data_IF_236897979936
#
_entry.id   IF_236897979936
#
_cell.length_a   1.000
_cell.length_b   1.000
_cell.length_c   1.000
_cell.angle_alpha   90.00
_cell.angle_beta   90.00
_cell.angle_gamma   90.00
#
_symmetry.space_group_name_H-M   'P 1'
#
loop_
_entity.id
_entity.type
_entity.pdbx_description
1 polymer ?
#
# COMPACT_ATOMS: atom_id res chain seq x y z
N UNK A 1 27.82 -29.39 10.82
CA UNK A 1 26.34 -29.89 9.99
C UNK A 1 25.37 -29.68 11.40
N UNK A 2 25.74 -29.93 12.81
CA UNK A 2 24.54 -30.20 13.25
C UNK A 2 23.31 -28.80 13.94
N UNK A 3 24.49 -27.76 14.09
CA UNK A 3 23.74 -26.40 14.68
C UNK A 3 23.16 -26.16 12.93
N UNK A 4 23.63 -26.12 12.01
CA UNK A 4 22.09 -25.69 10.75
C UNK A 4 21.13 -26.41 10.54
N UNK A 5 21.34 -27.61 11.17
CA UNK A 5 20.07 -28.34 10.65
C UNK A 5 19.29 -28.28 11.92
N UNK A 6 19.94 -27.70 13.53
CA UNK A 6 18.93 -27.48 14.27
C UNK A 6 18.14 -26.14 14.04
N UNK A 7 18.87 -24.87 13.22
CA UNK A 7 18.18 -23.69 12.75
C UNK A 7 17.38 -24.04 11.44
N UNK A 8 17.54 -24.97 10.77
CA UNK A 8 16.20 -25.08 9.67
C UNK A 8 15.26 -25.68 10.84
N UNK A 9 14.91 -26.32 11.39
CA UNK A 9 13.56 -26.85 12.28
C UNK A 9 12.69 -26.06 13.17
N UNK A 10 13.50 -24.89 14.03
CA UNK A 10 13.08 -24.27 14.68
C UNK A 10 12.07 -22.87 14.18
N UNK A 11 12.04 -22.96 12.63
CA UNK A 11 11.32 -21.65 11.80
C UNK A 11 10.02 -22.10 11.16
N UNK A 12 10.25 -23.64 10.86
CA UNK A 12 9.47 -24.53 10.16
C UNK A 12 7.96 -24.27 10.22
N UNK A 13 7.12 -23.37 9.15
CA UNK A 13 5.95 -23.53 9.28
C UNK A 13 5.30 -24.16 8.32
N UNK A 14 4.39 -25.27 9.01
CA UNK A 14 3.37 -26.47 7.76
C UNK A 14 2.09 -25.60 7.78
N UNK A 15 2.16 -25.19 6.50
CA UNK A 15 0.51 -24.25 6.25
C UNK A 15 -0.81 -25.53 6.26
N UNK A 16 -1.63 -25.88 7.32
CA UNK A 16 -2.87 -26.60 7.41
C UNK A 16 -4.09 -26.19 6.91
N UNK A 17 -4.19 -25.35 7.48
CA UNK A 17 -5.63 -24.41 6.62
C UNK A 17 -5.28 -23.15 6.02
N UNK A 18 -6.17 -22.36 5.68
CA UNK A 18 -6.58 -20.69 4.78
C UNK A 18 -7.36 -20.66 4.80
N UNK A 19 -8.17 -19.99 5.24
CA UNK A 19 -9.69 -19.52 5.00
C UNK A 19 -9.81 -18.50 4.45
N UNK A 20 -10.71 -17.81 3.36
CA UNK A 20 -10.81 -16.65 2.80
C UNK A 20 -11.88 -16.65 3.70
N UNK A 21 -11.99 -14.97 3.50
CA UNK A 21 -13.40 -14.20 4.19
C UNK A 21 -13.11 -13.03 3.58
N UNK A 22 -14.82 -13.20 2.91
CA UNK A 22 -15.20 -12.16 1.81
C UNK A 22 -15.75 -11.22 3.05
N UNK A 23 -15.47 -10.19 2.90
CA UNK A 23 -15.78 -8.75 3.81
C UNK A 23 -16.41 -7.80 2.61
N UNK A 24 -17.21 -7.21 3.02
CA UNK A 24 -17.95 -5.90 2.53
C UNK A 24 -18.14 -5.10 3.37
N UNK A 25 -17.63 -3.82 3.63
CA UNK A 25 -17.60 -2.41 4.40
C UNK A 25 -18.02 -1.66 3.96
N UNK A 26 -18.63 -0.40 4.47
CA UNK A 26 -18.75 0.81 3.63
C UNK A 26 -17.86 2.06 4.64
N UNK A 27 -17.54 2.79 3.66
CA UNK A 27 -16.72 3.91 3.56
C UNK A 27 -17.44 4.83 4.50
N UNK A 28 -17.46 5.59 5.69
CA UNK A 28 -17.74 6.46 6.41
C UNK A 28 -18.03 7.73 5.68
N UNK A 29 -17.19 8.17 4.54
CA UNK A 29 -17.60 9.16 3.78
C UNK A 29 -16.90 8.42 2.17
N UNK A 30 -17.85 8.77 1.15
CA UNK A 30 -17.29 8.60 -0.09
C UNK A 30 -15.91 9.26 -0.37
N UNK A 31 -15.51 8.29 -1.13
CA UNK A 31 -14.16 8.68 -1.64
C UNK A 31 -14.11 8.63 -3.37
N UNK A 32 -13.89 9.96 -3.56
CA UNK A 32 -13.77 10.42 -5.05
C UNK A 32 -12.82 10.90 -5.16
N UNK A 33 -12.07 10.40 -6.52
CA UNK A 33 -11.10 9.70 -7.62
C UNK A 33 -11.50 10.68 -9.05
N UNK A 34 -10.74 10.68 -10.03
CA UNK A 34 -10.76 10.97 -11.58
C UNK A 34 -11.35 10.21 -12.13
N UNK A 35 -11.70 8.88 -11.69
CA UNK A 35 -12.35 8.01 -12.27
C UNK A 35 -13.77 7.43 -11.82
N UNK A 36 -14.16 7.78 -10.32
CA UNK A 36 -15.10 7.98 -9.90
C UNK A 36 -15.75 7.76 -8.26
N UNK A 37 -16.58 7.28 -7.74
CA UNK A 37 -16.86 7.83 -6.27
C UNK A 37 -16.54 6.05 -6.00
N UNK A 38 -16.20 5.99 -4.88
CA UNK A 38 -16.11 4.58 -3.89
C UNK A 38 -17.03 4.78 -2.67
N UNK A 39 -17.82 4.02 -2.09
CA UNK A 39 -18.48 4.57 -0.99
C UNK A 39 -18.63 2.87 -0.49
N UNK A 40 -18.80 1.87 -0.89
CA UNK A 40 -18.57 0.09 -0.61
C UNK A 40 -17.22 -0.13 -0.92
N UNK A 41 -16.92 -1.15 -0.15
CA UNK A 41 -15.63 -1.59 -0.28
C UNK A 41 -15.39 -3.66 -0.27
N UNK A 42 -15.14 -4.24 -0.80
CA UNK A 42 -15.18 -5.69 -0.93
C UNK A 42 -13.28 -6.19 -0.27
N UNK A 43 -13.23 -7.21 0.13
CA UNK A 43 -11.86 -7.42 1.04
C UNK A 43 -12.10 -9.08 0.94
N UNK A 44 -10.84 -9.59 0.42
CA UNK A 44 -10.95 -10.98 1.32
C UNK A 44 -9.77 -11.24 2.27
N UNK A 45 -9.99 -11.41 3.42
CA UNK A 45 -8.82 -11.38 4.66
C UNK A 45 -8.69 -12.95 4.28
N UNK A 46 -7.17 -13.09 4.66
CA UNK A 46 -6.13 -14.53 4.34
C UNK A 46 -6.60 -14.93 5.88
N UNK A 47 -6.79 -15.84 6.40
CA UNK A 47 -6.88 -16.22 7.52
C UNK A 47 -6.16 -17.57 7.35
N UNK A 48 -4.67 -17.36 7.52
CA UNK A 48 -3.65 -19.18 7.30
C UNK A 48 -3.49 -19.06 8.73
N UNK A 49 -2.98 -20.83 8.90
CA UNK A 49 -3.21 -21.95 10.01
C UNK A 49 -1.98 -22.49 9.93
N UNK A 50 -1.44 -22.91 10.81
CA UNK A 50 -0.53 -23.95 10.55
C UNK A 50 -0.74 -24.98 12.08
N UNK A 51 0.27 -26.13 11.67
CA UNK A 51 -0.02 -27.14 12.61
C UNK A 51 0.14 -27.06 14.09
N UNK A 52 1.63 -25.88 14.80
CA UNK A 52 1.31 -25.47 15.65
C UNK A 52 0.11 -24.67 16.24
N UNK A 53 -0.49 -24.68 15.83
CA UNK A 53 -2.30 -23.29 16.34
C UNK A 53 -1.99 -22.10 15.51
N UNK A 54 -0.60 -21.75 15.26
CA UNK A 54 -0.96 -20.33 15.14
C UNK A 54 -1.80 -20.09 13.98
N UNK A 55 -1.99 -18.91 13.69
CA UNK A 55 -2.71 -17.68 13.15
C UNK A 55 -1.82 -16.05 12.27
N UNK A 56 -1.93 -16.22 10.65
CA UNK A 56 -1.39 -15.39 10.48
C UNK A 56 -2.30 -14.41 9.66
N UNK A 57 -2.38 -13.68 8.99
CA UNK A 57 -3.46 -12.76 8.53
C UNK A 57 -2.90 -11.52 7.37
N UNK A 58 -3.59 -12.10 6.22
CA UNK A 58 -3.04 -11.14 5.22
C UNK A 58 -4.87 -10.46 4.68
N UNK A 59 -4.74 -9.64 3.56
CA UNK A 59 -5.56 -8.60 3.27
C UNK A 59 -5.35 -8.91 1.08
N UNK A 60 -6.09 -9.47 0.41
CA UNK A 60 -6.15 -8.54 -0.63
C UNK A 60 -7.62 -7.35 -0.59
N UNK A 61 -6.42 -6.28 -1.53
CA UNK A 61 -7.05 -5.43 -1.42
C UNK A 61 -6.97 -4.74 -2.62
N UNK A 62 -7.87 -5.57 -3.64
CA UNK A 62 -8.20 -5.42 -4.82
C UNK A 62 -9.51 -4.42 -5.06
N UNK A 63 -9.75 -4.01 -6.24
CA UNK A 63 -11.43 -3.18 -5.93
C UNK A 63 -12.28 -4.26 -6.76
N UNK A 64 -13.16 -4.10 -6.65
CA UNK A 64 -14.72 -4.67 -7.31
C UNK A 64 -14.80 -4.32 -9.05
N UNK A 65 -14.04 -3.48 -8.91
CA UNK A 65 -13.76 -2.76 -11.01
C UNK A 65 -12.01 -2.20 -10.96
N UNK A 66 -11.96 -3.00 -12.48
CA UNK A 66 -10.49 -2.94 -12.88
C UNK A 66 -10.21 -1.37 -12.95
N UNK A 67 -10.44 -0.58 -12.19
CA UNK A 67 -9.81 0.68 -12.58
C UNK A 67 -9.11 1.32 -12.48
N UNK A 68 -8.22 0.56 -11.09
CA UNK A 68 -7.03 0.93 -10.66
C UNK A 68 -5.97 -0.03 -11.20
N UNK A 69 -6.07 -1.22 -11.18
CA UNK A 69 -4.97 -2.27 -11.66
C UNK A 69 -5.94 -3.04 -12.32
N UNK A 70 -5.94 -3.68 -13.22
CA UNK A 70 -6.52 -5.37 -13.80
C UNK A 70 -7.13 -6.70 -13.27
N UNK A 71 -6.43 -6.37 -11.60
CA UNK A 71 -6.80 -6.88 -10.52
C UNK A 71 -8.29 -6.74 -9.75
N UNK A 72 -9.57 -7.22 -10.02
CA UNK A 72 -10.49 -7.41 -9.14
C UNK A 72 -10.75 -8.14 -8.19
N UNK A 73 -11.18 -7.97 -7.00
CA UNK A 73 -11.69 -8.81 -5.92
C UNK A 73 -12.01 -10.54 -6.76
N UNK A 74 -12.73 -10.47 -7.62
CA UNK A 74 -13.32 -11.78 -8.69
C UNK A 74 -11.92 -12.10 -8.70
N UNK A 75 -11.34 -11.99 -9.81
CA UNK A 75 -9.82 -12.07 -10.43
C UNK A 75 -9.27 -12.64 -9.30
N UNK A 76 -9.25 -11.92 -8.26
CA UNK A 76 -8.46 -12.37 -6.88
C UNK A 76 -8.84 -13.21 -6.65
N UNK A 77 -10.17 -13.74 -6.43
CA UNK A 77 -10.77 -14.93 -5.65
C UNK A 77 -10.24 -16.06 -6.51
N UNK A 78 -10.56 -16.05 -7.62
CA UNK A 78 -10.08 -17.28 -8.77
C UNK A 78 -8.88 -17.42 -8.28
N UNK A 79 -7.82 -16.74 -8.69
CA UNK A 79 -6.10 -17.03 -8.23
C UNK A 79 -5.94 -17.25 -7.00
N UNK A 80 -6.41 -17.05 -5.92
CA UNK A 80 -6.42 -17.42 -4.70
C UNK A 80 -7.07 -18.70 -4.94
N UNK A 81 -7.55 -19.20 -5.02
CA UNK A 81 -8.90 -19.85 -4.48
C UNK A 81 -8.16 -21.47 -5.20
N UNK A 82 -8.23 -21.46 -6.57
CA UNK A 82 -7.64 -22.13 -7.70
C UNK A 82 -6.04 -22.63 -8.24
N UNK A 83 -5.39 -21.12 -7.84
CA UNK A 83 -4.57 -21.66 -8.19
C UNK A 83 -3.11 -21.53 -6.83
N UNK A 84 -3.13 -20.11 -6.23
CA UNK A 84 -2.05 -19.89 -5.25
C UNK A 84 -2.41 -20.91 -4.03
N UNK A 85 -3.47 -20.75 -3.22
CA UNK A 85 -3.87 -22.23 -1.65
C UNK A 85 -3.39 -23.08 -2.61
N UNK A 86 -3.95 -24.01 -3.09
CA UNK A 86 -3.53 -25.38 -3.87
C UNK A 86 -1.62 -25.50 -3.65
N UNK A 87 -1.02 -24.49 -4.58
CA UNK A 87 0.24 -24.62 -4.14
C UNK A 87 1.52 -24.65 -2.77
N UNK A 88 0.37 -24.11 -2.18
CA UNK A 88 1.15 -24.31 -0.15
C UNK A 88 0.41 -24.35 0.42
N UNK A 89 -0.85 -24.98 0.38
CA UNK A 89 -1.16 -25.59 1.58
C UNK A 89 -0.47 -26.74 1.79
N UNK A 90 -0.40 -27.44 2.94
CA UNK A 90 0.01 -28.69 3.29
C UNK A 90 1.80 -28.31 3.38
N UNK A 91 2.38 -27.68 2.47
CA UNK A 91 3.67 -27.13 2.66
C UNK A 91 4.43 -26.46 3.96
N UNK A 92 6.00 -26.73 3.95
CA UNK A 92 6.64 -26.45 5.08
C UNK A 92 7.28 -24.88 4.16
N UNK A 93 7.44 -24.13 5.30
CA UNK A 93 7.71 -22.57 4.53
C UNK A 93 8.93 -22.63 5.79
N UNK A 94 9.58 -22.26 5.75
CA UNK A 94 10.89 -21.88 6.67
C UNK A 94 11.13 -20.10 6.67
N UNK A 95 10.43 -19.28 5.40
CA UNK A 95 10.39 -17.77 5.02
C UNK A 95 9.78 -17.59 4.22
N UNK A 96 9.20 -16.33 4.06
CA UNK A 96 8.10 -16.17 3.10
C UNK A 96 8.67 -15.70 1.96
N UNK A 97 10.01 -15.72 2.10
CA UNK A 97 10.51 -15.38 0.63
C UNK A 97 10.57 -16.63 -0.29
N UNK A 98 10.54 -17.81 0.25
CA UNK A 98 10.06 -19.08 -0.51
C UNK A 98 8.61 -18.86 -1.53
N UNK A 99 7.67 -18.04 -0.88
CA UNK A 99 6.64 -18.04 -1.63
C UNK A 99 7.05 -17.51 -2.75
N UNK A 100 7.83 -16.75 -3.72
CA UNK A 100 8.53 -16.56 -5.03
C UNK A 100 8.32 -17.93 -6.05
N UNK A 101 9.58 -18.93 -5.48
CA UNK A 101 8.81 -20.07 -5.96
C UNK A 101 7.87 -20.93 -6.39
N UNK A 102 6.80 -20.84 -5.43
CA UNK A 102 5.90 -21.33 -5.19
C UNK A 102 4.72 -20.68 -6.61
N UNK A 103 4.80 -19.08 -6.07
CA UNK A 103 4.16 -18.87 -7.20
C UNK A 103 5.01 -18.33 -8.46
N UNK A 104 6.21 -18.43 -9.00
CA UNK A 104 6.84 -18.56 -9.99
C UNK A 104 6.01 -19.14 -11.62
N UNK A 105 5.74 -19.95 -11.23
CA UNK A 105 4.33 -20.00 -12.29
C UNK A 105 3.39 -19.36 -13.05
N UNK A 106 2.80 -18.44 -11.90
CA UNK A 106 1.52 -17.49 -11.72
C UNK A 106 2.54 -16.02 -12.43
N UNK A 107 1.91 -15.20 -13.86
CA UNK A 107 2.47 -14.65 -14.23
C UNK A 107 1.70 -13.29 -13.19
N UNK A 108 1.99 -12.46 -13.00
CA UNK A 108 1.14 -11.34 -12.48
C UNK A 108 0.67 -11.14 -11.26
N UNK A 109 -0.97 -10.76 -11.55
CA UNK A 109 -1.78 -11.18 -10.57
C UNK A 109 -1.48 -10.35 -9.04
N UNK A 110 -0.72 -9.53 -8.79
CA UNK A 110 0.11 -9.34 -7.54
C UNK A 110 -0.39 -8.79 -6.44
N UNK A 111 -1.39 -8.61 -6.34
CA UNK A 111 -2.87 -8.54 -5.19
C UNK A 111 -3.00 -9.75 -4.80
N UNK A 112 -3.38 -10.46 -5.52
CA UNK A 112 -4.04 -12.20 -4.94
C UNK A 112 -2.44 -12.79 -4.34
N UNK A 113 -1.35 -12.38 -4.96
CA UNK A 113 -0.07 -13.19 -4.13
C UNK A 113 0.55 -12.21 -2.90
N UNK A 114 0.19 -10.74 -2.86
CA UNK A 114 0.08 -10.35 -1.68
C UNK A 114 -0.38 -10.40 -0.23
N UNK A 115 -1.67 -10.82 -0.25
CA UNK A 115 -2.62 -11.11 0.32
C UNK A 115 -1.88 -12.57 0.89
N UNK A 116 -1.93 -13.78 0.08
CA UNK A 116 -1.26 -14.66 1.07
C UNK A 116 -0.13 -14.40 1.66
N UNK A 117 1.04 -13.53 0.95
CA UNK A 117 2.62 -13.39 1.02
C UNK A 117 2.09 -12.97 2.25
N UNK A 118 1.38 -11.43 2.77
CA UNK A 118 0.89 -10.89 3.89
C UNK A 118 1.03 -11.69 4.71
N UNK A 119 -0.16 -12.56 4.93
CA UNK A 119 -0.54 -14.12 6.11
C UNK A 119 0.69 -14.72 6.32
N UNK A 120 1.82 -15.19 5.64
CA UNK A 120 3.04 -15.63 6.07
C UNK A 120 4.22 -15.14 6.13
N UNK A 121 4.08 -13.98 6.15
CA UNK A 121 5.02 -12.96 6.90
C UNK A 121 4.61 -12.54 8.62
N UNK A 122 3.12 -12.24 8.84
CA UNK A 122 2.85 -12.56 10.09
C UNK A 122 2.81 -13.52 11.05
N UNK A 123 2.37 -14.74 10.10
CA UNK A 123 3.27 -16.37 10.97
C UNK A 123 4.47 -16.25 11.07
N UNK A 124 5.13 -15.74 10.37
CA UNK A 124 6.62 -15.90 10.09
C UNK A 124 7.09 -14.93 11.63
N UNK A 125 6.58 -14.12 11.57
CA UNK A 125 7.42 -12.80 12.29
C UNK A 125 6.55 -13.30 13.61
N UNK A 126 5.42 -14.09 13.83
CA UNK A 126 4.85 -14.69 14.90
C UNK A 126 5.61 -15.76 15.74
N UNK A 127 5.99 -16.44 14.70
CA UNK A 127 6.73 -17.80 15.00
C UNK A 127 8.32 -16.99 15.66
N UNK A 128 9.02 -16.03 15.46
CA UNK A 128 9.96 -15.28 15.71
C UNK A 128 9.77 -15.03 17.12
N UNK A 129 8.35 -14.67 17.49
CA UNK A 129 8.34 -13.88 18.77
C UNK A 129 8.40 -12.36 18.58
N UNK A 130 8.53 -12.45 17.08
CA UNK A 130 8.99 -10.53 17.21
C UNK A 130 8.25 -9.59 15.95
N UNK A 131 8.13 -8.52 15.97
CA UNK A 131 6.86 -7.41 15.55
C UNK A 131 7.60 -7.78 13.73
N UNK A 132 6.50 -8.14 13.28
CA UNK A 132 6.63 -7.32 11.86
C UNK A 132 7.36 -6.50 11.62
N UNK A 133 7.25 -5.44 12.13
CA UNK A 133 8.37 -4.59 11.40
C UNK A 133 9.76 -4.91 11.87
N UNK A 134 10.52 -5.14 12.63
CA UNK A 134 11.14 -5.64 13.48
C UNK A 134 12.02 -6.74 12.54
N UNK A 135 10.92 -8.20 12.17
CA UNK A 135 11.19 -9.31 10.87
C UNK A 135 11.81 -8.31 9.77
N UNK A 136 11.28 -7.23 9.67
CA UNK A 136 11.58 -6.44 7.89
C UNK A 136 13.04 -5.97 7.69
N UNK A 137 13.35 -5.26 9.31
CA UNK A 137 14.83 -4.32 9.56
C UNK A 137 13.82 -3.08 9.71
N UNK A 138 13.04 -2.83 10.21
CA UNK A 138 12.45 -1.19 10.09
C UNK A 138 12.94 -1.01 11.62
N UNK A 139 13.09 -0.03 12.06
CA UNK A 139 13.93 0.52 12.91
C UNK A 139 13.05 1.82 13.68
N UNK A 140 12.12 2.76 12.69
CA UNK A 140 11.28 3.40 13.34
C UNK A 140 10.49 3.28 14.45
N UNK A 141 10.28 3.41 15.42
CA UNK A 141 9.21 3.40 16.31
C UNK A 141 7.91 4.18 16.15
N UNK A 142 8.13 5.60 15.31
CA UNK A 142 6.71 6.39 14.59
C UNK A 142 7.47 6.27 13.35
N UNK A 143 6.37 6.51 12.41
CA UNK A 143 6.01 6.95 10.70
C UNK A 143 5.80 8.43 10.83
N UNK A 144 5.98 9.04 9.86
CA UNK A 144 5.45 10.31 9.56
C UNK A 144 4.48 9.85 8.56
N UNK A 145 2.69 10.64 8.81
CA UNK A 145 1.23 10.26 8.34
C UNK A 145 1.30 11.92 7.16
N UNK A 146 1.12 11.20 5.91
CA UNK A 146 0.63 12.37 4.78
C UNK A 146 -0.84 12.11 5.03
N UNK A 147 -1.52 12.76 4.12
CA UNK A 147 -2.98 12.46 3.64
C UNK A 147 -3.44 13.17 2.12
N UNK A 148 -4.28 12.42 1.60
CA UNK A 148 -4.82 12.50 0.65
C UNK A 148 -6.22 13.26 0.44
N UNK A 149 -6.27 14.24 0.02
CA UNK A 149 -7.53 15.04 -0.18
C UNK A 149 -8.09 14.92 -1.40
N UNK A 150 -9.28 14.21 -1.33
CA UNK A 150 -10.52 14.07 -2.57
C UNK A 150 -10.65 15.43 -3.32
N UNK A 151 -11.18 15.27 -4.16
CA UNK A 151 -11.86 16.61 -5.27
C UNK A 151 -12.67 16.86 -4.06
N UNK A 152 -12.94 18.10 -3.78
CA UNK A 152 -14.01 18.76 -2.99
C UNK A 152 -15.05 20.15 -3.93
N UNK A 153 -16.02 19.95 -3.58
CA UNK A 153 -17.35 21.03 -4.04
C UNK A 153 -16.78 22.35 -4.51
N UNK A 154 -15.90 23.00 -3.07
CA UNK A 154 -15.99 24.13 -3.71
C UNK A 154 -14.79 24.50 -2.80
N UNK A 155 -13.71 25.73 -3.07
CA UNK A 155 -12.51 26.39 -2.22
C UNK A 155 -12.70 26.33 -0.73
N UNK A 156 -13.90 26.22 -0.35
CA UNK A 156 -14.65 26.06 1.35
C UNK A 156 -13.96 25.05 2.02
N UNK A 157 -14.52 23.92 1.48
CA UNK A 157 -14.43 22.68 1.70
C UNK A 157 -12.98 22.08 1.93
N UNK A 158 -12.57 22.61 0.53
CA UNK A 158 -10.78 22.04 0.15
C UNK A 158 -9.96 23.04 1.16
N UNK A 159 -10.30 24.66 1.79
CA UNK A 159 -9.07 24.77 2.64
C UNK A 159 -10.04 24.61 4.60
N UNK A 160 -11.28 23.93 4.47
CA UNK A 160 -11.76 23.27 5.83
C UNK A 160 -10.78 22.12 6.11
N UNK A 161 -10.97 21.35 4.63
CA UNK A 161 -9.95 19.72 4.89
C UNK A 161 -8.55 20.04 4.93
N UNK A 162 -7.89 21.12 4.69
CA UNK A 162 -6.59 21.40 4.24
C UNK A 162 -5.96 21.37 6.22
N UNK A 163 -7.27 22.62 6.41
CA UNK A 163 -6.69 23.32 8.01
C UNK A 163 -6.84 22.39 9.35
N UNK A 164 -8.28 21.12 9.04
CA UNK A 164 -7.93 20.16 9.62
C UNK A 164 -7.18 19.16 9.67
N UNK A 165 -6.40 18.78 8.58
CA UNK A 165 -5.22 17.87 8.14
C UNK A 165 -4.30 18.56 9.03
N UNK A 166 -3.98 20.05 9.04
CA UNK A 166 -2.79 20.90 9.74
C UNK A 166 -2.98 20.80 10.97
N UNK A 167 -4.21 20.91 11.53
CA UNK A 167 -4.10 20.75 12.89
C UNK A 167 -4.10 19.45 13.40
N UNK A 168 -4.61 18.32 12.47
CA UNK A 168 -4.20 16.83 13.22
C UNK A 168 -2.55 16.89 12.58
N UNK A 169 -1.51 17.60 12.75
CA UNK A 169 -0.34 17.90 12.51
C UNK A 169 -0.08 16.81 11.60
N UNK A 170 -0.67 16.16 10.22
CA UNK A 170 -0.09 15.55 9.09
C UNK A 170 1.01 16.02 8.27
N UNK A 171 1.81 16.08 7.74
CA UNK A 171 3.11 15.51 7.28
C UNK A 171 3.32 16.38 5.89
N UNK A 172 2.44 15.53 5.24
CA UNK A 172 2.17 15.66 3.40
C UNK A 172 0.94 15.70 3.39
N UNK A 173 0.39 17.19 2.61
CA UNK A 173 -1.18 16.73 1.58
C UNK A 173 -1.04 16.38 0.61
N UNK A 174 -1.59 15.91 0.16
CA UNK A 174 -1.90 15.46 -1.29
C UNK A 174 -3.40 15.79 -2.15
N UNK A 175 -3.48 16.64 -3.07
CA UNK A 175 -4.44 17.14 -3.61
C UNK A 175 -4.24 16.37 -5.41
N UNK A 176 -5.88 16.38 -5.46
CA UNK A 176 -5.94 15.54 -6.80
C UNK A 176 -6.05 16.63 -8.10
N UNK A 177 -5.27 16.43 -8.93
CA UNK A 177 -5.52 17.34 -9.75
C UNK A 177 -5.88 16.43 -11.40
N UNK A 178 -6.57 17.06 -12.08
CA UNK A 178 -6.61 16.63 -13.71
C UNK A 178 -6.78 17.74 -14.82
N UNK A 179 -6.85 17.63 -15.99
CA UNK A 179 -6.72 18.84 -17.11
C UNK A 179 -7.73 19.82 -16.60
N UNK A 180 -7.68 21.35 -16.37
CA UNK A 180 -8.63 21.94 -15.92
C UNK A 180 -8.66 22.36 -14.89
N UNK A 181 -8.38 21.06 -13.89
CA UNK A 181 -8.01 21.71 -12.25
C UNK A 181 -7.01 21.62 -11.88
N UNK A 182 -6.06 21.88 -11.94
CA UNK A 182 -4.61 21.79 -11.94
C UNK A 182 -3.75 23.07 -11.12
N UNK A 183 -3.57 23.67 -12.26
CA UNK A 183 -2.79 25.54 -11.89
C UNK A 183 -3.87 25.94 -10.75
N UNK A 184 -5.01 26.16 -11.24
CA UNK A 184 -6.03 27.30 -10.29
C UNK A 184 -6.22 27.02 -9.18
N UNK A 185 -6.05 25.35 -9.05
CA UNK A 185 -6.42 24.71 -7.49
C UNK A 185 -5.03 24.70 -6.58
N UNK A 186 -3.80 24.31 -7.67
CA UNK A 186 -2.70 24.55 -6.69
C UNK A 186 -2.01 25.83 -6.58
N UNK A 187 -2.32 26.87 -7.33
CA UNK A 187 -2.16 28.40 -6.94
C UNK A 187 -2.85 28.92 -6.15
N UNK A 188 -4.30 28.20 -6.09
CA UNK A 188 -4.86 28.58 -4.81
C UNK A 188 -4.91 28.62 -3.21
N UNK A 189 -4.55 27.14 -3.54
CA UNK A 189 -3.85 26.61 -2.53
C UNK A 189 -2.62 27.15 -1.69
N UNK A 190 -1.40 27.17 -2.50
CA UNK A 190 -0.22 27.69 -2.51
C UNK A 190 -0.46 29.60 -2.34
N UNK A 191 -0.96 29.95 -2.42
CA UNK A 191 -1.52 31.34 -1.96
C UNK A 191 -1.93 31.19 -0.58
N UNK A 192 -2.79 30.50 -0.19
CA UNK A 192 -3.50 30.50 1.28
C UNK A 192 -2.46 29.88 2.30
N UNK A 193 -1.33 28.99 1.32
CA UNK A 193 -0.49 28.34 2.19
C UNK A 193 0.60 28.30 2.02
N UNK A 194 1.59 29.07 1.65
CA UNK A 194 2.97 29.24 1.17
C UNK A 194 3.82 28.38 1.51
N UNK A 195 3.69 27.31 2.77
CA UNK A 195 4.96 26.37 2.96
C UNK A 195 4.77 25.44 3.62
N UNK A 196 3.49 25.22 3.24
CA UNK A 196 2.61 23.38 3.54
C UNK A 196 3.47 22.44 2.46
N UNK A 197 3.83 21.22 2.87
CA UNK A 197 4.00 20.04 1.88
C UNK A 197 3.09 19.84 1.24
N UNK A 198 3.01 20.04 -0.14
CA UNK A 198 1.93 19.20 -0.94
C UNK A 198 2.46 18.81 -1.86
N UNK A 199 1.69 18.10 -2.08
CA UNK A 199 1.70 17.31 -3.89
C UNK A 199 0.64 17.16 -4.55
N UNK A 200 0.76 17.37 -5.91
CA UNK A 200 -0.23 16.57 -6.94
C UNK A 200 -0.46 15.38 -7.19
N UNK A 201 -1.56 14.62 -7.32
CA UNK A 201 -1.99 13.15 -8.03
C UNK A 201 -2.50 13.62 -9.06
N UNK A 202 -2.43 13.33 -10.33
CA UNK A 202 -2.89 12.85 -11.31
C UNK A 202 -3.00 11.95 -11.84
N UNK A 203 -3.29 10.85 -11.36
CA UNK A 203 -4.08 9.67 -11.68
C UNK A 203 -3.98 9.16 -13.28
N UNK A 204 -2.95 9.50 -13.71
CA UNK A 204 -2.65 9.45 -15.02
C UNK A 204 -3.51 9.68 -16.22
N UNK A 205 -3.98 11.42 -15.71
CA UNK A 205 -5.27 12.14 -16.64
C UNK A 205 -4.38 12.92 -17.51
N UNK A 206 -3.02 13.10 -17.77
CA UNK A 206 -2.44 13.95 -18.59
C UNK A 206 -1.59 12.95 -19.74
N UNK A 207 -1.35 13.54 -20.60
CA UNK A 207 -0.24 13.32 -21.90
C UNK A 207 0.84 13.96 -22.24
N UNK A 208 1.90 13.58 -23.07
CA UNK A 208 2.99 14.39 -23.15
C UNK A 208 2.73 15.88 -24.11
N UNK A 209 1.51 15.85 -24.64
CA UNK A 209 0.87 17.11 -25.20
C UNK A 209 0.34 18.06 -24.24
N UNK A 210 0.69 18.16 -23.22
CA UNK A 210 0.31 19.12 -21.63
C UNK A 210 1.30 19.18 -21.00
N UNK A 211 2.47 19.04 -21.54
CA UNK A 211 3.98 19.28 -21.44
C UNK A 211 4.10 20.60 -20.59
N UNK A 212 3.36 21.44 -21.31
CA UNK A 212 3.51 23.10 -20.78
C UNK A 212 2.82 23.33 -19.69
N UNK A 213 1.67 22.74 -19.38
CA UNK A 213 0.71 22.75 -17.81
C UNK A 213 1.41 22.06 -17.05
N UNK A 214 2.67 21.33 -17.45
CA UNK A 214 2.64 20.17 -16.41
C UNK A 214 4.37 20.83 -15.50
N UNK A 215 4.82 21.71 -17.18
CA UNK A 215 6.44 22.73 -16.36
C UNK A 215 5.37 23.72 -15.70
N UNK A 216 4.13 24.18 -15.78
CA UNK A 216 4.03 25.31 -15.22
C UNK A 216 3.61 25.05 -14.10
N UNK A 217 3.89 23.90 -13.59
CA UNK A 217 3.24 23.47 -11.96
C UNK A 217 4.80 23.55 -10.97
N UNK A 218 5.78 23.32 -11.71
CA UNK A 218 6.98 23.81 -11.21
C UNK A 218 7.23 24.96 -10.13
N UNK A 219 6.53 26.01 -10.48
CA UNK A 219 6.61 27.30 -10.21
C UNK A 219 6.19 27.38 -8.48
N UNK A 220 4.99 25.88 -8.42
CA UNK A 220 4.28 25.88 -6.99
C UNK A 220 5.38 25.17 -6.05
N UNK A 221 6.84 24.65 -5.91
CA UNK A 221 7.39 24.30 -4.93
C UNK A 221 6.52 22.91 -4.29
N UNK A 222 6.11 22.20 -5.30
CA UNK A 222 5.30 20.71 -5.36
C UNK A 222 6.69 19.71 -4.62
N UNK A 223 6.43 18.97 -3.57
CA UNK A 223 6.97 17.41 -3.05
C UNK A 223 7.06 17.00 -4.73
N UNK A 224 5.89 16.43 -5.52
CA UNK A 224 6.41 15.78 -6.45
C UNK A 224 5.27 15.85 -7.12
N UNK A 225 4.88 15.14 -8.63
CA UNK A 225 3.63 14.78 -9.41
C UNK A 225 3.86 13.52 -9.22
N UNK A 226 2.15 13.06 -9.17
CA UNK A 226 2.20 11.46 -8.55
C UNK A 226 1.67 11.19 -9.97
N UNK A 227 2.28 9.60 -10.57
CA UNK A 227 1.81 9.97 -11.94
C UNK A 227 0.98 10.39 -13.16
N UNK A 228 1.40 11.20 -13.65
CA UNK A 228 1.06 12.05 -14.54
C UNK A 228 0.45 11.84 -15.69
N UNK A 229 1.11 10.77 -15.82
CA UNK A 229 1.16 10.22 -17.50
C UNK A 229 0.39 8.74 -17.52
N UNK A 230 0.37 7.73 -18.53
CA UNK A 230 0.10 6.47 -19.10
C UNK A 230 0.42 5.33 -17.48
N UNK A 231 -0.70 4.56 -17.03
CA UNK A 231 -0.20 3.72 -16.28
C UNK A 231 0.99 2.68 -16.39
N UNK A 232 1.07 2.84 -17.92
CA UNK A 232 1.91 1.47 -18.20
C UNK A 232 2.99 2.16 -19.08
N UNK A 233 3.30 3.83 -18.54
CA UNK A 233 4.54 4.47 -19.66
C UNK A 233 5.51 4.54 -17.96
N UNK A 234 6.74 3.94 -18.84
CA UNK A 234 7.93 4.84 -18.20
C UNK A 234 8.76 5.50 -19.04
N UNK A 235 8.62 5.52 -20.51
CA UNK A 235 9.27 5.78 -21.45
C UNK A 235 8.72 7.74 -21.45
N UNK A 236 7.56 8.03 -22.22
CA UNK A 236 7.16 9.05 -21.81
C UNK A 236 7.30 9.55 -20.42
N UNK A 237 6.99 9.29 -18.99
CA UNK A 237 7.72 9.82 -18.03
C UNK A 237 9.22 10.36 -17.79
N UNK A 238 9.79 9.42 -18.43
CA UNK A 238 11.43 10.10 -18.46
C UNK A 238 12.00 11.01 -18.97
N UNK A 239 11.16 11.29 -20.29
CA UNK A 239 10.81 12.59 -20.97
C UNK A 239 10.37 13.66 -20.15
N UNK A 240 9.40 13.52 -19.17
CA UNK A 240 8.75 14.09 -18.91
C UNK A 240 9.70 14.94 -17.63
N UNK A 241 10.23 13.63 -17.01
CA UNK A 241 10.67 13.97 -15.81
C UNK A 241 12.13 14.92 -16.23
N UNK A 242 12.87 14.32 -17.12
CA UNK A 242 13.99 15.79 -17.76
C UNK A 242 13.69 17.17 -17.84
N UNK A 243 12.23 17.40 -18.05
CA UNK A 243 11.70 18.65 -18.19
C UNK A 243 11.40 19.15 -17.34
N UNK A 244 11.23 18.62 -16.11
CA UNK A 244 10.51 18.73 -14.89
C UNK A 244 11.84 19.11 -13.57
N UNK A 245 11.64 20.21 -12.82
CA UNK A 245 12.20 20.35 -11.60
C UNK A 245 11.45 19.29 -10.74
N UNK A 246 10.24 19.61 -10.17
CA UNK A 246 9.47 19.07 -9.64
C UNK A 246 9.66 17.52 -9.71
N UNK A 247 9.92 16.32 -8.26
CA UNK A 247 9.99 15.06 -8.94
C UNK A 247 9.03 14.31 -9.52
N UNK A 248 8.79 13.91 -10.17
CA UNK A 248 7.79 12.52 -10.69
C UNK A 248 7.90 11.86 -9.81
N UNK A 249 6.75 11.28 -9.21
CA UNK A 249 6.31 10.23 -8.47
C UNK A 249 5.59 8.90 -9.37
N UNK A 250 6.29 7.90 -9.37
CA UNK A 250 5.47 6.81 -9.91
C UNK A 250 4.67 6.03 -8.82
N UNK A 251 3.42 5.59 -9.09
CA UNK A 251 2.76 4.78 -8.43
C UNK A 251 1.68 3.63 -9.22
N UNK A 252 1.21 3.86 -10.44
CA UNK A 252 0.40 2.81 -11.13
C UNK A 252 1.73 1.81 -11.93
N UNK A 253 2.68 2.49 -12.95
CA UNK A 253 3.61 2.13 -13.57
C UNK A 253 4.15 1.19 -12.45
N UNK A 254 4.67 1.29 -11.52
CA UNK A 254 5.59 0.12 -10.71
C UNK A 254 4.74 -0.98 -9.81
N UNK A 255 4.98 -2.15 -10.75
CA UNK A 255 4.38 -3.44 -10.60
C UNK A 255 4.97 -4.37 -9.62
N UNK A 256 6.60 -4.07 -9.84
CA UNK A 256 7.46 -5.29 -9.28
C UNK A 256 8.66 -4.63 -9.60
N UNK A 257 9.52 -5.32 -9.00
CA UNK A 257 11.00 -4.55 -8.62
C UNK A 257 11.65 -4.68 -10.22
N UNK A 258 11.05 -4.98 -11.16
CA UNK A 258 11.19 -5.11 -12.31
C UNK A 258 11.06 -3.81 -13.07
N UNK A 259 9.76 -3.29 -12.90
CA UNK A 259 9.58 -1.76 -13.16
C UNK A 259 10.08 -1.46 -12.47
N UNK A 260 10.25 -0.76 -11.27
CA UNK A 260 10.83 -0.22 -10.30
C UNK A 260 12.46 0.17 -11.38
N UNK A 261 13.25 -1.03 -11.58
CA UNK A 261 14.45 -1.20 -11.89
C UNK A 261 14.86 -0.28 -13.26
N UNK A 262 13.50 -0.87 -14.05
CA UNK A 262 13.87 -0.11 -15.47
C UNK A 262 13.46 1.62 -15.52
N UNK A 263 12.16 1.94 -14.74
CA UNK A 263 11.80 3.15 -14.36
C UNK A 263 13.26 3.93 -13.62
N UNK A 264 13.82 3.15 -12.80
CA UNK A 264 15.47 4.18 -12.58
C UNK A 264 16.48 4.23 -13.43
N UNK A 265 16.54 3.17 -14.29
CA UNK A 265 17.64 3.32 -15.47
C UNK A 265 16.91 4.50 -16.43
N UNK A 266 16.09 4.40 -16.86
CA UNK A 266 15.04 5.65 -17.89
C UNK A 266 15.77 6.55 -16.80
N UNK A 267 15.78 6.82 -15.90
CA UNK A 267 15.44 8.05 -14.95
C UNK A 267 13.69 8.73 -15.20
N UNK A 268 12.72 7.83 -14.74
CA UNK A 268 11.18 7.86 -15.14
C UNK A 268 10.66 8.47 -13.99
N UNK A 269 11.67 8.36 -12.92
CA UNK A 269 11.01 9.26 -11.95
C UNK A 269 12.15 9.88 -10.34
N UNK A 270 12.04 10.39 -9.78
CA UNK A 270 12.85 10.54 -8.48
C UNK A 270 12.14 9.78 -6.94
N UNK A 271 10.86 9.56 -6.95
CA UNK A 271 10.26 8.88 -6.02
C UNK A 271 9.36 8.03 -6.24
N UNK A 272 8.78 6.53 -5.61
CA UNK A 272 8.04 5.88 -5.93
C UNK A 272 7.36 5.81 -4.85
N UNK A 273 5.43 5.99 -5.02
CA UNK A 273 5.15 5.03 -3.98
C UNK A 273 4.71 4.03 -4.36
N UNK A 274 5.22 3.49 -2.67
CA UNK A 274 5.15 1.84 -2.90
C UNK A 274 3.88 1.68 -2.36
N UNK A 275 3.26 0.40 -2.71
CA UNK A 275 1.97 0.00 -2.16
C UNK A 275 1.97 -1.48 -2.30
N UNK A 276 2.02 -2.63 -1.56
CA UNK A 276 2.20 -3.79 -1.18
C UNK A 276 1.31 -4.95 -1.90
N UNK A 277 0.06 -4.17 -2.33
CA UNK A 277 -0.78 -5.23 -2.47
C UNK A 277 -0.29 -5.46 -4.09
N UNK A 278 0.11 -3.96 -4.50
CA UNK A 278 0.27 -3.44 -6.15
C UNK A 278 1.33 -4.37 -6.59
N UNK A 279 2.46 -4.53 -5.85
CA UNK A 279 3.64 -4.91 -6.16
C UNK A 279 3.86 -6.23 -5.88
N UNK A 280 3.25 -7.22 -5.15
CA UNK A 280 2.62 -8.47 -5.10
C UNK A 280 3.40 -9.08 -3.62
N UNK A 281 3.64 -7.72 -2.93
CA UNK A 281 3.61 -8.40 -1.42
C UNK A 281 5.11 -7.67 -0.39
N UNK A 282 5.36 -8.31 0.66
CA UNK A 282 6.97 -7.58 1.24
C UNK A 282 8.04 -7.81 0.46
N UNK A 283 7.85 -9.17 0.27
CA UNK A 283 9.67 -9.65 -0.60
C UNK A 283 9.19 -9.17 -1.83
N UNK A 284 8.40 -8.75 -2.10
CA UNK A 284 9.01 -7.54 -3.89
C UNK A 284 9.11 -6.63 -2.69
N UNK A 285 8.54 -5.91 -2.17
CA UNK A 285 8.34 -4.54 -1.55
C UNK A 285 10.05 -4.44 -1.34
N UNK A 286 10.54 -5.32 -0.10
CA UNK A 286 11.75 -5.32 0.09
C UNK A 286 13.07 -4.88 -1.22
N UNK A 287 12.87 -5.74 -2.61
CA UNK A 287 13.78 -5.88 -3.26
C UNK A 287 13.72 -3.96 -3.79
N UNK A 288 12.51 -3.67 -3.91
CA UNK A 288 12.21 -2.00 -4.65
C UNK A 288 12.57 -1.37 -3.78
N UNK A 289 12.51 -1.25 -2.39
CA UNK A 289 13.25 -0.62 -1.02
C UNK A 289 14.72 -0.35 -1.29
N UNK A 290 15.19 -1.61 -1.68
CA UNK A 290 16.86 -1.97 -1.85
C UNK A 290 17.16 -1.51 -3.19
N UNK A 291 16.81 -1.18 -4.14
CA UNK A 291 17.06 -0.16 -5.60
C UNK A 291 17.08 1.00 -5.40
N UNK A 292 15.72 1.63 -4.78
CA UNK A 292 15.30 2.90 -4.03
C UNK A 292 16.82 3.49 -3.14
N UNK A 293 16.93 2.75 -2.30
CA UNK A 293 18.08 3.16 -1.43
C UNK A 293 19.36 3.20 -2.10
N UNK A 294 19.89 2.27 -2.82
CA UNK A 294 21.07 2.05 -3.94
C UNK A 294 21.25 3.54 -5.01
N UNK A 295 20.27 3.50 -5.39
CA UNK A 295 19.71 4.67 -6.57
C UNK A 295 19.69 6.28 -6.09
N UNK A 296 19.38 6.57 -4.56
CA UNK A 296 18.77 7.86 -4.26
C UNK A 296 17.40 8.03 -4.81
N UNK A 297 16.64 6.87 -4.85
CA UNK A 297 15.15 7.21 -4.83
C UNK A 297 14.37 7.05 -4.10
N UNK A 298 13.42 8.53 -3.62
CA UNK A 298 12.79 8.61 -2.54
C UNK A 298 11.45 7.34 -2.28
N UNK A 299 11.07 7.03 -1.54
CA UNK A 299 10.09 5.96 -1.34
C UNK A 299 9.22 6.66 0.01
N UNK A 300 8.00 6.63 -0.64
CA UNK A 300 6.68 6.43 0.75
C UNK A 300 5.31 5.40 0.02
N UNK A 301 4.95 5.14 1.30
CA UNK A 301 3.79 4.20 1.25
C UNK A 301 2.77 4.50 1.20
N UNK A 302 2.10 4.34 0.15
CA UNK A 302 0.99 4.42 0.20
C UNK A 302 -0.46 3.23 0.44
N UNK A 303 -2.05 4.31 0.39
CA UNK A 303 -2.69 3.47 0.97
C UNK A 303 -3.88 2.57 -0.17
N UNK A 304 -4.91 2.55 0.11
CA UNK A 304 -5.56 1.50 -0.84
C UNK A 304 -7.28 1.35 -0.40
N UNK A 305 -7.49 2.24 0.49
CA UNK A 305 -9.03 2.41 1.36
C UNK A 305 -8.85 1.03 1.92
N UNK A 306 -7.79 0.59 2.64
CA UNK A 306 -7.71 -0.95 3.26
C UNK A 306 -8.34 -0.83 4.90
N UNK A 307 -8.53 -2.04 5.11
CA UNK A 307 -8.61 -2.76 6.95
C UNK A 307 -7.08 -2.28 7.81
N UNK A 308 -7.35 -2.31 9.12
CA UNK A 308 -6.37 -2.61 9.74
C UNK A 308 -4.98 -3.41 9.59
N UNK A 309 -6.03 -4.69 9.23
CA UNK A 309 -4.63 -5.36 8.39
C UNK A 309 -3.58 -5.28 7.90
N UNK A 310 -4.07 -5.29 6.89
CA UNK A 310 -2.99 -3.74 5.23
C UNK A 310 -2.21 -2.95 5.84
N UNK A 311 -3.10 -1.84 6.64
CA UNK A 311 -2.48 -0.85 7.00
C UNK A 311 -1.42 -1.57 8.04
N UNK A 312 -1.38 -2.44 8.36
CA UNK A 312 -0.30 -2.74 10.54
C UNK A 312 0.67 -3.41 9.42
N UNK A 313 0.72 -4.03 8.08
CA UNK A 313 1.39 -4.66 6.99
C UNK A 313 2.06 -3.32 6.74
N UNK A 314 1.41 -2.25 6.08
CA UNK A 314 2.61 -0.92 5.60
C UNK A 314 2.60 -0.41 7.00
N UNK A 315 2.52 -0.23 8.25
CA UNK A 315 3.01 0.81 9.32
C UNK A 315 4.52 -0.13 9.34
N UNK A 316 3.92 -1.19 9.07
CA UNK A 316 5.99 -2.26 9.53
C UNK A 316 7.02 -1.82 8.20
N UNK A 317 6.55 -2.06 7.34
CA UNK A 317 7.22 -1.55 5.90
C UNK A 317 7.49 -0.10 5.96
N UNK A 318 7.06 0.34 5.91
CA UNK A 318 7.28 2.15 6.34
C UNK A 318 8.22 2.33 7.65
N UNK A 319 8.31 1.54 8.31
CA UNK A 319 9.14 1.69 9.34
C UNK A 319 11.11 1.42 9.21
N UNK A 320 11.04 1.22 7.75
CA UNK A 320 12.26 0.80 7.18
C UNK A 320 13.27 2.27 6.84
N UNK A 321 14.35 2.55 6.98
CA UNK A 321 15.05 3.62 6.66
C UNK A 321 14.71 4.38 5.12
N UNK A 322 14.63 3.21 4.31
CA UNK A 322 14.34 3.44 2.67
C UNK A 322 12.98 4.18 2.63
N UNK A 323 12.26 3.68 3.32
CA UNK A 323 10.90 4.74 3.26
C UNK A 323 11.22 5.97 3.86
N UNK A 324 11.50 6.99 2.94
CA UNK A 324 12.33 8.29 3.68
C UNK A 324 10.87 9.46 3.65
N UNK A 325 9.85 9.56 3.13
CA UNK A 325 8.79 10.52 2.55
C UNK A 325 7.16 9.72 3.58
N UNK A 326 6.83 10.97 3.80
CA UNK A 326 5.12 10.66 4.87
C UNK A 326 4.71 9.92 3.65
N UNK A 327 3.95 8.53 4.16
CA UNK A 327 2.89 8.05 3.33
C UNK A 327 1.42 8.53 3.47
N UNK A 328 0.84 7.88 2.89
CA UNK A 328 -0.89 7.93 2.94
C UNK A 328 -1.43 6.61 3.48
N UNK A 329 -0.99 7.14 5.10
CA UNK A 329 -1.46 6.19 6.14
C UNK A 329 -2.17 7.17 7.28
N UNK A 330 -3.62 7.19 6.95
CA UNK A 330 -4.53 8.08 7.81
C UNK A 330 -5.03 7.37 9.09
N UNK A 331 -5.28 7.66 9.82
CA UNK A 331 -6.02 7.41 11.00
C UNK A 331 -7.67 6.46 10.71
N UNK A 332 -7.86 5.28 11.24
CA UNK A 332 -8.72 4.49 11.17
C UNK A 332 -10.11 5.30 10.92
N UNK A 333 -10.43 6.22 12.41
CA UNK A 333 -11.35 6.74 12.52
C UNK A 333 -11.55 7.35 10.85
N UNK A 334 -11.10 7.80 9.83
CA UNK A 334 -11.46 8.48 8.64
C UNK A 334 -11.77 7.82 7.91
N UNK A 335 -12.11 6.37 7.43
CA UNK A 335 -12.57 5.36 6.54
C UNK A 335 -14.03 4.86 7.03
N UNK A 336 -13.80 4.05 8.44
CA UNK A 336 -14.36 3.22 9.00
C UNK A 336 -14.97 3.74 10.16
N UNK A 337 -16.27 3.32 10.53
CA UNK A 337 -17.16 3.65 11.94
C UNK A 337 -16.82 2.62 13.35
N UNK A 338 -16.33 1.09 12.62
CA UNK A 338 -15.42 0.12 12.94
C UNK A 338 -14.74 -0.52 12.64
N UNK A 339 -13.13 -1.03 12.46
CA UNK A 339 -12.73 -1.78 11.64
C UNK A 339 -12.74 -3.46 12.07
N UNK A 340 -11.75 -4.32 11.95
CA UNK A 340 -11.68 -5.63 11.80
C UNK A 340 -10.74 -6.02 12.69
N UNK A 341 -9.93 -4.93 12.96
CA UNK A 341 -9.16 -4.43 13.86
C UNK A 341 -9.52 -4.21 15.38
N UNK A 342 -9.23 -5.03 16.53
CA UNK A 342 -9.50 -4.39 17.44
C UNK A 342 -8.89 -3.28 18.36
N UNK A 343 -7.60 -3.17 17.80
CA UNK A 343 -6.78 -1.87 17.64
C UNK A 343 -7.36 -0.97 16.75
N UNK A 344 -7.43 0.49 16.57
CA UNK A 344 -6.94 1.65 15.66
C UNK A 344 -5.81 2.13 15.15
N UNK A 345 -5.80 2.77 13.93
CA UNK A 345 -4.41 3.35 13.53
C UNK A 345 -4.98 4.89 13.91
N UNK A 346 -4.43 5.28 14.83
CA UNK A 346 -4.04 6.86 15.27
C UNK A 346 -3.24 7.77 14.95
N UNK A 347 -3.35 8.71 13.92
CA UNK A 347 -2.63 9.74 13.78
C UNK A 347 -2.07 11.07 15.17
N UNK A 348 -1.31 10.81 16.08
CA UNK A 348 -1.35 11.91 16.61
C UNK A 348 -0.13 12.67 16.07
N UNK A 349 0.04 14.03 16.20
CA UNK A 349 1.27 15.00 15.83
C UNK A 349 1.45 14.37 14.37
N UNK A 350 0.36 14.20 13.57
CA UNK A 350 1.26 13.37 12.13
C UNK A 350 1.88 12.60 12.23
N UNK A 351 2.40 11.74 13.17
CA UNK A 351 2.69 10.29 13.25
C UNK A 351 2.24 9.14 14.03
N UNK A 352 2.43 7.90 13.62
CA UNK A 352 1.83 7.15 13.79
C UNK A 352 2.72 5.85 14.32
N UNK A 353 2.48 5.52 15.35
CA UNK A 353 3.16 4.41 16.17
C UNK A 353 3.43 3.23 15.38
N UNK A 354 4.66 2.76 15.45
CA UNK A 354 4.73 1.38 15.05
C UNK A 354 4.48 0.03 15.92
N UNK A 355 3.75 -0.48 15.66
CA UNK A 355 3.67 -2.11 16.02
C UNK A 355 4.91 -2.57 16.52
N UNK A 356 4.59 -3.11 17.75
CA UNK A 356 5.96 -3.26 18.86
C UNK A 356 5.80 -5.15 19.47
N UNK A 357 4.27 -5.40 19.08
CA UNK A 357 3.72 -7.25 19.72
C UNK A 357 4.33 -7.96 18.11
N UNK A 358 4.62 -9.15 18.44
CA UNK A 358 4.33 -10.19 17.43
C UNK A 358 3.60 -10.76 16.81
N UNK A 359 4.00 -10.30 15.07
CA UNK A 359 3.20 -10.46 14.02
C UNK A 359 2.89 -8.95 13.47
N UNK A 360 1.65 -8.94 12.96
CA UNK A 360 1.46 -7.33 12.57
C UNK A 360 1.02 -6.51 13.87
N UNK A 361 1.39 -7.01 15.01
CA UNK A 361 1.08 -6.43 16.72
C UNK A 361 -0.40 -5.68 16.84
N UNK A 362 -1.79 -5.66 15.45
CA UNK A 362 -2.88 -6.14 15.92
C UNK A 362 -3.47 -7.05 16.22
N UNK A 363 -4.63 -7.40 17.15
CA UNK A 363 -5.68 -8.32 16.71
C UNK A 363 -6.42 -8.09 16.41
N UNK A 364 -7.42 -9.36 15.53
CA UNK A 364 -8.29 -9.22 14.72
C UNK A 364 -9.62 -9.41 15.94
N UNK A 365 -10.31 -8.46 15.83
CA UNK A 365 -12.24 -8.28 16.12
C UNK A 365 -12.70 -9.27 15.53
N UNK A 366 -12.38 -10.71 16.06
CA UNK A 366 -13.52 -11.97 15.55
C UNK A 366 -14.76 -11.55 15.61
N UNK A 367 -15.41 -10.99 15.92
CA UNK A 367 -16.73 -10.42 16.24
C UNK A 367 -16.98 -10.01 14.75
N UNK A 368 -16.04 -8.67 14.82
CA UNK A 368 -16.21 -7.26 13.59
C UNK A 368 -15.73 -8.02 12.52
N UNK A 369 -14.44 -8.94 11.92
CA UNK A 369 -14.82 -9.84 11.05
C UNK A 369 -16.23 -10.76 10.33
N UNK A 370 -16.65 -11.48 11.82
CA UNK A 370 -17.91 -12.05 11.26
C UNK A 370 -19.18 -11.21 11.08
N UNK A 371 -19.45 -10.22 11.57
CA UNK A 371 -20.18 -8.81 10.74
C UNK A 371 -20.42 -8.54 9.78
N UNK A 372 -19.47 -8.61 9.46
CA UNK A 372 -18.81 -7.65 8.02
C UNK A 372 -18.70 -9.02 7.23
N UNK A 373 -18.32 -9.89 7.63
CA UNK A 373 -18.14 -11.13 6.27
C UNK A 373 -19.19 -11.87 5.67
N UNK A 374 -18.92 -11.77 4.31
CA UNK A 374 -20.75 -12.25 3.76
C UNK A 374 -20.69 -13.36 3.08
N UNK A 375 -19.40 -13.93 3.32
CA UNK A 375 -18.68 -15.19 2.41
C UNK A 375 -17.35 -15.74 3.18
N UNK A 376 -17.75 -17.68 3.43
CA UNK A 376 -16.18 -18.14 3.88
C UNK A 376 -16.16 -19.55 3.08
N UNK A 377 -14.83 -19.22 2.50
CA UNK A 377 -14.62 -20.93 2.19
C UNK A 377 -13.16 -21.08 2.90
N UNK A 378 -12.63 -22.44 3.14
CA UNK A 378 -11.78 -23.27 3.80
C UNK A 378 -11.33 -24.19 2.85
N UNK A 379 -9.80 -24.08 3.84
CA UNK A 379 -9.10 -25.20 2.18
C UNK A 379 -8.27 -25.87 3.41
N UNK A 380 -8.17 -27.05 3.38
CA UNK A 380 -7.13 -27.70 4.14
C UNK A 380 -6.43 -28.43 3.70
N UNK A 381 -5.42 -28.98 4.26
CA UNK A 381 -4.29 -30.14 3.75
C UNK A 381 -4.61 -31.64 3.47
#
# INVERSE_FOLDING_TARGET
MGYLKRLRGENMMKITGITLHYVQMKLKNAFTNSFGTVQDRSFIIIEANTEDGMTGWGECVAFDQPWYTEETIQTCSHILKDILIPAIIGQHINHPDELVSFFAPVRRNPMAKSAIEGAIWDLYAKKKGLSLANVLGGKRKQIEAGISIGLKKNDEELFAAIDNSLAQGYKRIKLKIKPGLDISLISKVRRRYPRIPIMADANSAYTLADMDTLRELDQYGLMMIEQPLAYNDLYEHALLQKELKTKICLDESIQSAHDALQAIRLGSCRVINLKIGRVGGLSESLKILKLCEEEGIDVWCGGMLETGISRAHTIALASMNAVNLPGDISSTQNYWNRDITAQEVVVLNGCIDTPDKPGIGFEIGRDALEAFTVRKEHFHA
#
